data_IF_994017562032
#
_entry.id   IF_994017562032
#
_cell.length_a   1.000
_cell.length_b   1.000
_cell.length_c   1.000
_cell.angle_alpha   90.00
_cell.angle_beta   90.00
_cell.angle_gamma   90.00
#
_symmetry.space_group_name_H-M   'P 1'
#
loop_
_entity.id
_entity.type
_entity.pdbx_description
1 polymer ?
#
# COMPACT_ATOMS: atom_id res chain seq x y z
N UNK A 1 -16.60 19.46 20.01
CA UNK A 1 -15.08 20.11 20.26
C UNK A 1 -14.70 20.40 18.36
N UNK A 2 -14.86 21.79 18.89
CA UNK A 2 -13.91 22.41 17.53
C UNK A 2 -12.69 22.14 17.69
N UNK A 3 -11.87 21.58 16.65
CA UNK A 3 -10.20 21.74 16.31
C UNK A 3 -9.65 23.06 16.28
N UNK A 4 -8.75 23.26 16.66
CA UNK A 4 -7.99 24.36 16.40
C UNK A 4 -7.35 24.68 14.85
N UNK A 5 -7.01 26.02 14.17
CA UNK A 5 -6.72 25.97 12.74
C UNK A 5 -5.39 25.31 12.92
N UNK A 6 -4.24 25.21 13.18
CA UNK A 6 -2.98 25.36 13.98
C UNK A 6 -2.85 23.55 14.25
N UNK A 7 -4.00 22.71 14.86
CA UNK A 7 -4.01 21.52 15.05
C UNK A 7 -4.50 21.20 13.76
N UNK A 8 -5.40 20.94 12.76
CA UNK A 8 -5.87 20.66 11.80
C UNK A 8 -4.78 20.72 10.65
N UNK A 9 -3.96 22.05 10.87
CA UNK A 9 -2.35 21.30 9.37
C UNK A 9 -1.91 20.36 10.25
N UNK A 10 -1.64 20.70 11.74
CA UNK A 10 -0.80 19.39 12.15
C UNK A 10 -0.71 18.00 11.94
N UNK A 11 -2.45 18.19 11.91
CA UNK A 11 -2.92 16.40 12.03
C UNK A 11 -2.73 16.31 10.16
N UNK A 12 -2.88 16.97 9.12
CA UNK A 12 -2.92 16.96 8.04
C UNK A 12 -1.46 16.35 7.42
N UNK A 13 -0.94 17.18 8.37
CA UNK A 13 0.95 16.81 7.66
C UNK A 13 0.77 15.00 8.54
N UNK A 14 0.60 14.92 9.36
CA UNK A 14 0.56 13.92 9.88
C UNK A 14 0.45 12.63 9.17
N UNK A 15 -0.99 13.11 8.60
CA UNK A 15 -1.77 11.83 7.76
C UNK A 15 -1.16 11.70 6.20
N UNK A 16 -0.27 13.26 5.87
CA UNK A 16 0.01 13.21 4.38
C UNK A 16 1.22 12.30 4.45
N UNK A 17 1.93 12.61 5.88
CA UNK A 17 3.48 11.52 6.26
C UNK A 17 3.03 10.15 6.42
N UNK A 18 2.37 9.73 6.97
CA UNK A 18 1.45 8.43 6.83
C UNK A 18 1.01 8.31 5.52
N UNK A 19 0.47 8.16 4.22
CA UNK A 19 -0.17 7.93 3.15
C UNK A 19 1.83 7.71 2.63
N UNK A 20 2.35 8.59 2.65
CA UNK A 20 3.75 8.39 1.40
C UNK A 20 4.38 7.42 2.71
N UNK A 21 4.51 6.96 3.77
CA UNK A 21 4.99 5.87 4.44
C UNK A 21 4.36 4.51 3.75
N UNK A 22 2.89 4.59 4.04
CA UNK A 22 2.66 3.55 3.51
C UNK A 22 2.47 3.29 1.92
N UNK A 23 3.11 4.43 0.85
CA UNK A 23 2.81 4.38 -0.24
C UNK A 23 4.66 3.37 -0.73
N UNK A 24 5.56 3.95 -0.10
CA UNK A 24 6.94 3.26 0.27
C UNK A 24 7.30 1.84 0.69
N UNK A 25 6.05 1.84 1.64
CA UNK A 25 6.03 0.37 2.36
C UNK A 25 5.21 -0.60 0.91
N UNK A 26 4.24 -0.12 0.03
CA UNK A 26 3.84 -1.17 -1.07
C UNK A 26 4.52 -0.74 -2.39
N UNK A 27 5.37 -0.34 -2.21
CA UNK A 27 6.44 -0.26 -3.38
C UNK A 27 7.58 -1.49 -2.61
N UNK A 28 8.35 -1.18 -1.49
CA UNK A 28 8.89 -2.43 -1.57
C UNK A 28 8.25 -3.63 -0.93
N UNK A 29 7.07 -3.73 -1.18
CA UNK A 29 6.27 -5.16 -1.05
C UNK A 29 6.02 -5.38 -2.05
N UNK A 30 6.00 -4.74 -2.82
CA UNK A 30 5.73 -5.15 -4.89
C UNK A 30 7.22 -5.46 -5.06
N UNK A 31 8.08 -4.61 -4.95
CA UNK A 31 9.58 -4.82 -5.57
C UNK A 31 9.86 -6.30 -4.92
N UNK A 32 9.78 -6.79 -3.69
CA UNK A 32 9.78 -8.03 -3.20
C UNK A 32 9.03 -8.93 -3.64
N UNK A 33 7.75 -8.92 -4.15
CA UNK A 33 6.81 -9.89 -4.85
C UNK A 33 7.30 -10.08 -5.83
N UNK A 34 7.74 -8.98 -6.96
CA UNK A 34 8.47 -9.26 -8.10
C UNK A 34 9.44 -10.04 -8.27
N UNK A 35 10.52 -10.26 -6.93
CA UNK A 35 11.36 -10.96 -6.88
C UNK A 35 10.81 -12.70 -6.58
N UNK A 36 10.13 -13.06 -6.22
CA UNK A 36 9.28 -14.02 -5.44
C UNK A 36 8.98 -14.60 -6.67
N UNK A 37 8.26 -13.64 -7.25
CA UNK A 37 7.33 -14.41 -8.45
C UNK A 37 8.52 -14.97 -9.52
N UNK A 38 9.63 -14.10 -10.06
CA UNK A 38 10.79 -14.65 -10.44
C UNK A 38 11.32 -15.69 -10.12
N UNK A 39 11.38 -16.16 -8.82
CA UNK A 39 11.99 -17.02 -8.08
C UNK A 39 10.98 -18.56 -8.26
N UNK A 40 9.77 -18.06 -8.04
CA UNK A 40 9.04 -19.02 -8.32
C UNK A 40 8.54 -19.38 -10.11
N UNK A 41 9.05 -18.67 -11.00
CA UNK A 41 8.98 -18.94 -12.54
C UNK A 41 10.39 -19.80 -12.73
N UNK A 42 11.39 -19.16 -11.91
CA UNK A 42 12.62 -20.16 -11.77
C UNK A 42 12.73 -21.41 -11.68
N UNK A 43 11.86 -22.04 -10.53
CA UNK A 43 11.99 -23.50 -9.71
C UNK A 43 10.74 -24.44 -10.47
N UNK A 44 9.96 -23.66 -11.34
CA UNK A 44 9.08 -24.29 -12.30
C UNK A 44 9.47 -24.70 -13.56
N UNK A 45 10.68 -23.66 -14.17
CA UNK A 45 11.15 -23.49 -15.20
C UNK A 45 12.28 -24.69 -14.91
N UNK A 46 13.05 -25.21 -13.77
CA UNK A 46 14.00 -25.79 -13.35
C UNK A 46 13.58 -27.82 -12.98
N UNK A 47 12.56 -27.08 -12.93
CA UNK A 47 11.62 -28.48 -12.49
C UNK A 47 11.52 -29.50 -14.45
N UNK A 48 11.06 -28.25 -14.84
CA UNK A 48 10.40 -28.33 -16.44
C UNK A 48 11.92 -29.14 -16.92
N UNK A 49 12.86 -28.60 -17.03
CA UNK A 49 13.90 -28.81 -17.60
C UNK A 49 14.86 -30.19 -16.93
N UNK A 50 14.48 -30.48 -15.75
CA UNK A 50 14.78 -31.61 -14.71
C UNK A 50 13.83 -32.61 -15.47
N UNK A 51 12.88 -32.44 -15.88
CA UNK A 51 11.60 -33.99 -16.09
C UNK A 51 12.55 -33.75 -17.39
N UNK A 52 12.33 -33.03 -18.57
CA UNK A 52 12.83 -33.34 -19.59
C UNK A 52 14.12 -34.23 -20.06
N UNK A 53 15.52 -33.90 -18.96
CA UNK A 53 16.56 -34.27 -18.86
C UNK A 53 16.18 -35.74 -18.26
N UNK A 54 15.41 -35.38 -16.91
CA UNK A 54 15.04 -37.29 -16.66
C UNK A 54 14.60 -38.10 -17.14
N UNK A 55 13.28 -37.70 -18.40
CA UNK A 55 12.86 -38.20 -19.09
C UNK A 55 13.53 -38.85 -20.58
N UNK A 56 14.84 -37.98 -20.99
CA UNK A 56 15.60 -38.81 -21.72
C UNK A 56 16.76 -39.87 -20.88
N UNK A 57 17.36 -39.63 -19.62
CA UNK A 57 18.14 -40.59 -18.96
C UNK A 57 17.16 -42.06 -18.62
N UNK A 58 15.88 -42.01 -18.30
CA UNK A 58 15.18 -43.30 -17.83
C UNK A 58 15.64 -44.30 -18.87
N UNK A 59 15.05 -43.89 -20.35
CA UNK A 59 15.76 -44.81 -21.60
C UNK A 59 16.40 -45.89 -21.13
N UNK A 60 17.78 -45.16 -20.33
CA UNK A 60 18.99 -46.14 -20.24
C UNK A 60 19.42 -46.13 -18.80
N UNK A 61 17.95 -45.94 -18.00
CA UNK A 61 18.71 -46.01 -16.59
C UNK A 61 18.50 -47.24 -15.71
N UNK A 62 19.50 -47.67 -14.76
CA UNK A 62 19.47 -48.68 -14.04
C UNK A 62 18.26 -48.54 -12.75
N UNK A 63 17.73 -49.34 -12.34
CA UNK A 63 17.00 -49.21 -11.15
C UNK A 63 18.03 -48.18 -10.12
N UNK A 64 18.73 -47.72 -9.56
CA UNK A 64 19.41 -47.06 -8.77
C UNK A 64 19.27 -45.84 -9.35
N UNK A 65 19.88 -45.55 -10.62
CA UNK A 65 19.32 -44.53 -11.66
C UNK A 65 18.05 -43.99 -11.40
N UNK A 66 16.82 -44.40 -11.89
CA UNK A 66 15.22 -44.45 -11.80
C UNK A 66 15.06 -43.72 -10.16
N UNK A 67 15.84 -44.51 -8.79
CA UNK A 67 15.10 -44.54 -7.63
C UNK A 67 16.10 -42.92 -7.81
N UNK A 68 17.66 -42.47 -7.91
CA UNK A 68 17.78 -41.02 -8.11
C UNK A 68 16.85 -39.90 -8.35
N UNK A 69 16.54 -40.10 -9.39
CA UNK A 69 15.58 -39.53 -10.15
C UNK A 69 14.38 -39.15 -9.25
N UNK A 70 13.46 -40.25 -9.03
CA UNK A 70 12.73 -40.15 -8.21
C UNK A 70 12.72 -39.32 -6.97
N UNK A 71 14.48 -39.46 -6.55
CA UNK A 71 14.36 -38.79 -5.06
C UNK A 71 14.83 -37.46 -5.31
N UNK A 72 15.44 -36.76 -6.46
CA UNK A 72 15.69 -35.73 -7.25
C UNK A 72 14.40 -34.90 -7.05
N UNK A 73 13.57 -35.72 -8.04
CA UNK A 73 11.64 -35.09 -8.67
C UNK A 73 11.42 -34.97 -7.10
N UNK A 74 11.36 -35.28 -6.46
CA UNK A 74 10.08 -35.09 -4.77
C UNK A 74 10.85 -33.84 -4.14
N UNK A 75 12.50 -33.81 -3.96
CA UNK A 75 12.76 -32.43 -3.81
C UNK A 75 12.64 -31.39 -4.65
N UNK A 76 12.59 -31.34 -5.94
CA UNK A 76 11.93 -30.13 -6.89
C UNK A 76 10.61 -30.14 -6.80
N UNK A 77 9.90 -30.82 -6.66
CA UNK A 77 8.38 -30.87 -6.29
C UNK A 77 7.82 -29.39 -4.77
N UNK A 78 8.67 -30.08 -4.10
CA UNK A 78 9.04 -29.40 -2.92
C UNK A 78 9.80 -28.08 -3.10
N UNK A 79 10.48 -27.69 -3.65
CA UNK A 79 11.33 -26.22 -4.21
C UNK A 79 10.08 -25.22 -4.93
N UNK A 80 9.65 -26.29 -5.86
CA UNK A 80 7.96 -24.96 -6.19
C UNK A 80 7.36 -24.92 -5.71
N UNK A 81 6.60 -26.17 -4.68
CA UNK A 81 6.01 -25.46 -4.26
C UNK A 81 6.21 -25.06 -2.87
N UNK A 82 7.37 -24.68 -2.31
CA UNK A 82 7.39 -23.57 -1.43
C UNK A 82 7.73 -22.26 -1.89
N UNK A 83 8.43 -22.39 -3.30
CA UNK A 83 8.27 -20.86 -4.09
C UNK A 83 6.71 -20.38 -4.27
N UNK A 84 5.91 -21.02 -4.48
CA UNK A 84 4.54 -21.15 -4.88
C UNK A 84 3.40 -20.56 -3.73
N UNK A 85 4.24 -21.11 -2.53
CA UNK A 85 3.13 -20.76 -1.36
C UNK A 85 4.35 -19.19 -0.88
N UNK A 86 5.35 -19.19 -1.10
CA UNK A 86 5.98 -17.99 -0.88
C UNK A 86 5.48 -16.57 -2.11
N UNK A 87 5.31 -17.19 -2.86
CA UNK A 87 4.64 -16.03 -4.14
C UNK A 87 3.29 -15.89 -3.61
N UNK A 88 2.53 -16.85 -2.83
CA UNK A 88 0.98 -16.47 -2.68
C UNK A 88 1.45 -15.31 -1.15
N UNK A 89 1.94 -15.70 -0.57
CA UNK A 89 2.33 -14.71 0.90
C UNK A 89 2.75 -13.27 0.54
N UNK A 90 3.42 -13.20 -0.56
CA UNK A 90 3.96 -12.17 -0.93
C UNK A 90 3.31 -11.01 -1.88
N UNK A 91 2.07 -12.11 -2.67
CA UNK A 91 1.48 -10.87 -3.18
C UNK A 91 -0.14 -10.82 -2.29
N UNK A 92 -0.21 -11.60 -1.10
CA UNK A 92 -1.63 -10.87 0.26
C UNK A 92 -0.56 -9.60 0.76
N UNK A 93 0.53 -9.98 0.94
CA UNK A 93 1.37 -8.66 1.13
C UNK A 93 1.09 -7.67 0.60
N UNK A 94 1.23 -7.57 -0.70
CA UNK A 94 0.76 -6.33 -1.70
C UNK A 94 -0.28 -5.92 -1.44
N UNK A 95 -1.13 -6.79 -1.37
CA UNK A 95 -2.76 -6.19 -1.14
C UNK A 95 -3.21 -5.82 -0.31
N UNK A 96 -2.72 -6.39 1.01
CA UNK A 96 -2.48 -5.63 2.84
C UNK A 96 -2.63 -3.80 2.37
N UNK A 97 -1.09 -3.68 1.62
CA UNK A 97 -0.66 -2.66 1.41
C UNK A 97 -0.95 -1.70 0.91
N UNK A 98 -1.49 -2.06 -0.18
CA UNK A 98 -2.60 -1.03 -0.99
C UNK A 98 -3.34 -1.11 -0.03
N UNK A 99 -4.51 -1.96 0.39
CA UNK A 99 -5.60 -1.17 1.04
C UNK A 99 -5.12 -0.45 2.42
N UNK A 100 -4.18 -0.70 2.95
CA UNK A 100 -3.55 0.64 3.72
C UNK A 100 -3.35 2.05 2.99
N UNK A 101 -2.79 2.11 1.83
CA UNK A 101 -2.67 3.47 1.05
C UNK A 101 -3.77 3.97 0.92
N UNK A 102 -4.49 3.13 -0.03
CA UNK A 102 -6.15 3.75 0.03
C UNK A 102 -7.42 4.38 1.37
N UNK A 103 -6.54 3.24 2.16
CA UNK A 103 -7.15 3.79 3.60
C UNK A 103 -6.41 5.03 4.31
N UNK A 104 -4.57 5.63 4.06
CA UNK A 104 -4.69 6.71 4.41
C UNK A 104 -5.10 7.94 3.50
N UNK A 105 -5.14 7.45 2.29
CA UNK A 105 -5.35 8.66 1.19
C UNK A 105 -6.89 9.14 1.47
N UNK A 106 -7.89 8.25 2.19
CA UNK A 106 -9.00 8.57 2.73
C UNK A 106 -9.06 9.42 3.68
N UNK A 107 -8.29 9.60 4.81
CA UNK A 107 -7.92 9.88 5.84
C UNK A 107 -7.05 11.44 5.25
N UNK A 108 -6.26 11.44 4.76
CA UNK A 108 -6.07 12.76 3.63
C UNK A 108 -7.10 13.82 3.59
N UNK A 109 -8.09 12.79 2.28
CA UNK A 109 -9.19 13.99 1.96
C UNK A 109 -10.07 14.59 2.83
N UNK A 110 -10.20 12.99 3.96
CA UNK A 110 -11.07 13.89 5.16
C UNK A 110 -10.81 14.97 6.09
N UNK A 111 -9.36 14.94 6.17
CA UNK A 111 -8.89 16.40 6.96
C UNK A 111 -8.85 17.53 6.06
N UNK A 112 -8.48 17.18 4.19
CA UNK A 112 -8.27 18.20 3.75
C UNK A 112 -9.81 19.09 3.44
N UNK A 113 -11.26 18.27 3.66
CA UNK A 113 -12.46 18.97 3.79
C UNK A 113 -12.87 19.46 4.94
N UNK A 114 -12.33 18.55 6.23
CA UNK A 114 -12.33 19.81 7.22
C UNK A 114 -11.41 20.83 7.48
N UNK A 115 -10.61 21.07 6.54
CA UNK A 115 -9.43 22.36 6.72
C UNK A 115 -10.70 23.62 5.59
N UNK A 116 -11.24 22.98 4.49
CA UNK A 116 -11.80 23.63 3.60
C UNK A 116 -13.28 24.74 4.67
N UNK A 117 -13.81 23.32 5.14
CA UNK A 117 -15.01 24.01 5.96
C UNK A 117 -14.30 25.16 6.69
N UNK A 118 -13.15 24.69 7.20
CA UNK A 118 -13.11 25.59 8.69
C UNK A 118 -12.43 26.92 7.84
N UNK A 119 -12.35 27.03 6.77
CA UNK A 119 -11.68 28.36 5.74
C UNK A 119 -12.84 29.10 5.93
N UNK A 120 -14.07 28.26 5.16
CA UNK A 120 -15.37 29.00 4.95
C UNK A 120 -16.07 28.92 6.21
N UNK A 121 -15.92 28.59 7.28
CA UNK A 121 -16.61 29.06 8.69
C UNK A 121 -15.68 30.60 8.96
N UNK A 122 -14.20 30.71 8.82
CA UNK A 122 -13.50 31.79 9.39
C UNK A 122 -13.90 32.99 8.65
N UNK A 123 -14.31 32.65 7.55
CA UNK A 123 -14.53 34.12 6.39
C UNK A 123 -15.88 34.68 6.68
N UNK A 124 -16.65 33.35 7.05
CA UNK A 124 -18.08 34.04 7.41
C UNK A 124 -18.07 34.89 8.92
N UNK A 125 -17.35 34.35 9.72
CA UNK A 125 -17.22 35.22 11.15
C UNK A 125 -16.63 36.60 10.72
N UNK A 126 -15.71 36.57 9.95
CA UNK A 126 -14.51 38.04 9.73
C UNK A 126 -15.67 38.77 9.03
N UNK A 127 -16.63 38.44 7.95
CA UNK A 127 -17.76 39.27 6.95
C UNK A 127 -18.87 39.91 8.25
N UNK A 128 -18.88 38.82 9.21
CA UNK A 128 -19.96 39.48 9.96
C UNK A 128 -19.62 40.33 11.07
N UNK A 129 -17.98 40.05 11.25
CA UNK A 129 -17.57 41.25 12.52
C UNK A 129 -17.28 42.08 11.60
N UNK A 130 -17.20 42.44 10.52
CA UNK A 130 -17.04 43.69 9.70
C UNK A 130 -18.38 44.24 9.37
N UNK A 131 -19.34 43.58 9.16
CA UNK A 131 -20.80 43.76 8.75
C UNK A 131 -20.79 45.21 10.32
N UNK A 132 -20.90 44.16 11.36
CA UNK A 132 -21.54 44.96 13.29
C UNK A 132 -20.38 45.95 13.24
N UNK A 133 -19.00 46.03 12.60
CA UNK A 133 -18.12 47.55 13.28
C UNK A 133 -18.96 47.91 11.80
N UNK A 134 -19.09 48.40 11.27
CA UNK A 134 -19.62 49.01 10.12
C UNK A 134 -21.07 49.70 10.39
N UNK A 135 -22.44 48.78 10.73
CA UNK A 135 -23.45 49.15 11.58
C UNK A 135 -23.43 49.95 12.81
N UNK A 136 -22.33 49.54 14.14
CA UNK A 136 -22.11 50.38 14.93
C UNK A 136 -21.20 51.64 15.08
N UNK A 137 -20.49 52.06 13.77
CA UNK A 137 -19.94 52.81 13.34
C UNK A 137 -21.41 53.82 12.77
N UNK A 138 -22.08 53.48 11.60
CA UNK A 138 -23.57 54.33 11.17
C UNK A 138 -24.70 54.59 12.38
N UNK A 139 -24.45 53.70 13.47
CA UNK A 139 -25.26 54.25 14.59
C UNK A 139 -24.35 55.49 15.54
N UNK A 140 -23.07 55.37 15.73
CA UNK A 140 -22.49 56.58 16.52
C UNK A 140 -22.27 57.72 15.39
N UNK A 141 -22.38 57.81 14.78
CA UNK A 141 -22.52 58.20 13.43
C UNK A 141 -23.52 59.50 13.34
N UNK A 142 -25.07 59.04 13.62
CA UNK A 142 -25.89 59.31 13.08
C UNK A 142 -26.74 60.01 14.45
N UNK A 143 -25.79 59.88 15.82
CA UNK A 143 -26.26 60.50 17.14
C UNK A 143 -25.52 62.03 17.58
N UNK A 144 -24.52 61.81 16.55
CA UNK A 144 -23.93 63.62 16.57
C UNK A 144 -24.31 64.27 15.26
#
# INVERSE_FOLDING_TARGET
MTLRPRTLVTVQRVRERLRDLASADLARASAHAEQIVQDARGADAALTEFLDDSARRMRAASLTGLIRIGAELETRRAEVAAAEQARIDALAAVQASSAQVARREREVRSIEALRDRQAEVHEVLEARAEQLASDDHAVRGRAR
#
